data_IF_373024480042
#
_entry.id   IF_373024480042
#
_cell.length_a   1.000
_cell.length_b   1.000
_cell.length_c   1.000
_cell.angle_alpha   90.00
_cell.angle_beta   90.00
_cell.angle_gamma   90.00
#
_symmetry.space_group_name_H-M   'P 1'
#
loop_
_entity.id
_entity.type
_entity.pdbx_description
1 polymer ?
#
# COMPACT_ATOMS: atom_id res chain seq x y z
N UNK A 1 -0.87 14.37 12.21
CA UNK A 1 -1.37 14.43 13.99
C UNK A 1 -1.63 12.64 13.96
N UNK A 2 -1.42 12.49 15.26
CA UNK A 2 -2.13 10.88 15.43
C UNK A 2 -3.12 10.56 16.15
N UNK A 3 -3.61 12.18 16.60
CA UNK A 3 -5.22 12.25 17.44
C UNK A 3 -5.98 12.48 16.18
N UNK A 4 -6.94 12.03 15.63
CA UNK A 4 -8.21 12.65 14.62
C UNK A 4 -9.11 12.96 14.94
N UNK A 5 -10.27 13.33 14.34
CA UNK A 5 -11.97 14.09 15.18
C UNK A 5 -12.64 13.07 14.06
N UNK A 6 -12.28 12.75 13.00
CA UNK A 6 -13.58 11.85 12.74
C UNK A 6 -12.34 10.60 11.62
N UNK A 7 -13.59 9.36 11.33
CA UNK A 7 -12.33 8.53 10.34
C UNK A 7 -12.02 9.38 8.87
N UNK A 8 -10.88 9.01 8.32
CA UNK A 8 -10.64 9.18 6.64
C UNK A 8 -11.01 8.39 6.01
N UNK A 9 -11.29 7.43 6.07
CA UNK A 9 -11.61 5.85 5.04
C UNK A 9 -12.75 5.10 5.18
N UNK A 10 -13.62 5.71 5.94
CA UNK A 10 -14.88 5.10 5.65
C UNK A 10 -14.44 3.62 7.16
N UNK A 11 -13.15 3.68 7.32
CA UNK A 11 -13.35 2.18 8.13
C UNK A 11 -14.03 2.25 9.43
N UNK A 12 -14.09 0.78 9.68
CA UNK A 12 -14.35 0.51 11.42
C UNK A 12 -13.53 -0.16 12.01
N UNK A 13 -12.02 0.44 11.85
CA UNK A 13 -10.88 -0.17 12.54
C UNK A 13 -10.18 0.97 13.18
N UNK A 14 -10.89 1.77 13.73
CA UNK A 14 -9.77 2.92 14.60
C UNK A 14 -10.11 2.30 15.78
N UNK A 15 -9.24 2.91 16.96
CA UNK A 15 -9.23 2.60 18.24
C UNK A 15 -9.77 4.09 18.60
N UNK A 16 -10.96 4.23 19.20
CA UNK A 16 -11.38 5.36 20.11
C UNK A 16 -11.05 5.41 21.01
N UNK A 17 -10.86 7.00 21.05
CA UNK A 17 -9.86 7.81 22.47
C UNK A 17 -10.57 8.47 22.88
N UNK A 18 -11.00 8.94 24.20
CA UNK A 18 -11.21 9.99 24.70
C UNK A 18 -10.34 10.74 25.05
N UNK A 19 -10.94 12.18 24.31
CA UNK A 19 -10.31 13.63 23.91
C UNK A 19 -10.71 14.81 24.71
N UNK A 20 -10.82 14.84 25.99
CA UNK A 20 -11.47 15.83 26.82
C UNK A 20 -12.96 14.84 27.23
N UNK A 21 -13.71 15.99 26.60
CA UNK A 21 -15.20 15.71 26.58
C UNK A 21 -15.33 15.38 24.71
N UNK A 22 -14.90 14.82 24.05
CA UNK A 22 -14.94 14.50 22.65
C UNK A 22 -14.48 12.92 22.44
N UNK A 23 -15.12 12.29 21.75
CA UNK A 23 -14.47 11.21 21.10
C UNK A 23 -13.76 11.50 19.64
N UNK A 24 -12.66 10.74 19.93
CA UNK A 24 -11.47 10.69 18.78
C UNK A 24 -10.80 9.77 18.14
N UNK A 25 -10.18 9.78 17.88
CA UNK A 25 -9.53 8.43 16.57
C UNK A 25 -8.28 8.17 16.91
N UNK A 26 -7.25 7.26 17.05
CA UNK A 26 -6.23 7.03 16.59
C UNK A 26 -5.84 6.86 15.12
N UNK A 27 -5.15 7.35 14.39
CA UNK A 27 -4.77 7.53 13.30
C UNK A 27 -4.16 6.20 12.53
N UNK A 28 -4.25 5.48 11.34
CA UNK A 28 -4.43 4.19 10.10
C UNK A 28 -3.14 4.95 9.58
N UNK A 29 -2.78 6.34 8.94
CA UNK A 29 -1.98 6.31 8.17
C UNK A 29 -2.08 8.09 8.07
N UNK A 30 -1.15 9.00 7.40
CA UNK A 30 -1.12 10.38 7.70
C UNK A 30 -1.80 10.79 6.07
N UNK A 31 -2.11 9.98 5.17
CA UNK A 31 -2.74 9.63 4.07
C UNK A 31 -3.45 11.31 3.98
N UNK A 32 -4.74 12.17 4.22
CA UNK A 32 -4.81 13.28 3.93
C UNK A 32 -4.09 14.28 4.24
N UNK A 33 -3.25 14.49 5.51
CA UNK A 33 -2.31 15.19 6.13
C UNK A 33 -0.91 15.55 5.13
N UNK A 34 -0.49 14.56 4.56
CA UNK A 34 0.59 13.99 3.94
C UNK A 34 0.28 14.66 1.91
N UNK A 35 -1.11 14.27 1.61
CA UNK A 35 -1.64 15.15 0.78
C UNK A 35 -1.60 16.79 0.49
N UNK A 36 -2.05 17.36 2.04
CA UNK A 36 -2.29 18.46 2.39
C UNK A 36 -0.68 19.21 2.22
N UNK A 37 -0.11 18.76 2.87
CA UNK A 37 1.54 18.69 2.96
C UNK A 37 2.07 18.92 1.66
N UNK A 38 1.71 17.83 0.87
CA UNK A 38 2.70 17.73 -0.66
C UNK A 38 1.99 19.48 -1.38
N UNK A 39 0.76 19.69 -1.64
CA UNK A 39 0.33 20.77 -2.29
C UNK A 39 0.96 22.02 -1.63
N UNK A 40 2.51 22.27 -0.93
CA UNK A 40 3.07 23.29 -0.29
C UNK A 40 4.34 22.98 -0.39
N UNK A 41 5.14 21.53 0.05
CA UNK A 41 6.52 21.20 -0.02
C UNK A 41 6.44 20.32 -0.91
N UNK A 42 6.20 19.58 -2.14
CA UNK A 42 5.55 19.26 -2.76
C UNK A 42 6.34 17.92 -3.01
N UNK A 43 7.22 17.43 -2.08
CA UNK A 43 7.88 16.19 -1.78
C UNK A 43 8.00 16.15 -0.17
N UNK A 44 7.35 14.98 0.40
CA UNK A 44 6.98 14.99 1.78
C UNK A 44 7.11 13.49 2.00
N UNK A 45 7.65 12.92 3.57
CA UNK A 45 7.42 11.91 3.76
C UNK A 45 7.23 11.83 5.39
N UNK A 46 6.65 10.89 6.32
CA UNK A 46 6.66 10.82 7.68
C UNK A 46 6.99 9.14 8.00
N UNK A 47 7.95 9.40 8.82
CA UNK A 47 8.03 8.12 9.32
C UNK A 47 7.42 7.74 10.55
N UNK A 48 6.60 7.42 11.20
CA UNK A 48 5.67 7.39 12.27
C UNK A 48 5.04 6.18 12.71
N UNK A 49 4.16 5.88 13.87
CA UNK A 49 3.39 5.00 14.41
C UNK A 49 1.79 5.48 13.69
N UNK A 50 1.51 3.94 13.43
CA UNK A 50 -0.25 4.33 13.13
C UNK A 50 -0.73 3.03 13.65
N UNK A 51 -1.97 2.90 13.90
CA UNK A 51 -3.08 2.21 14.45
C UNK A 51 -4.06 1.50 13.92
N UNK A 52 -4.38 0.02 13.78
CA UNK A 52 -6.11 -0.48 13.37
C UNK A 52 -6.42 -1.03 14.61
N UNK A 53 -7.41 -1.30 14.54
CA UNK A 53 -8.15 -1.98 15.52
C UNK A 53 -8.78 -3.02 14.78
N UNK A 54 -7.26 -3.44 13.91
CA UNK A 54 -7.85 -5.42 13.40
C UNK A 54 -8.10 -6.22 14.58
N UNK A 55 -9.41 -6.83 13.75
CA UNK A 55 -9.30 -8.22 15.09
C UNK A 55 -8.93 -9.64 14.31
N UNK A 56 -8.50 -8.92 13.15
CA UNK A 56 -7.53 -10.63 12.99
C UNK A 56 -6.39 -11.10 13.26
N UNK A 57 -6.17 -12.22 13.70
CA UNK A 57 -5.52 -12.58 14.51
C UNK A 57 -4.23 -13.36 13.97
N UNK A 58 -3.75 -12.66 12.70
CA UNK A 58 -2.72 -13.54 11.52
C UNK A 58 -1.20 -13.24 11.81
N UNK A 59 0.03 -13.81 11.42
CA UNK A 59 1.00 -13.48 11.98
C UNK A 59 1.73 -12.29 11.13
N UNK A 60 0.53 -11.00 10.35
CA UNK A 60 1.65 -10.17 9.61
C UNK A 60 0.72 -9.29 9.75
N UNK A 61 -0.16 -8.74 10.71
CA UNK A 61 -1.29 -7.89 11.33
C UNK A 61 -0.45 -7.68 12.87
N UNK A 62 -0.68 -6.21 13.10
CA UNK A 62 -0.68 -5.78 14.61
C UNK A 62 -0.85 -4.61 14.70
N UNK A 63 -1.94 -4.36 15.51
CA UNK A 63 -2.51 -3.28 16.18
C UNK A 63 -1.88 -2.03 16.19
N UNK A 64 -0.75 -1.68 16.45
CA UNK A 64 0.49 -0.39 16.27
C UNK A 64 1.57 -0.73 15.35
N UNK A 65 1.79 -0.19 14.39
CA UNK A 65 2.86 -0.59 13.06
C UNK A 65 3.68 1.03 12.95
N UNK A 66 5.11 1.07 12.66
CA UNK A 66 5.67 2.11 12.29
C UNK A 66 5.32 1.66 10.77
N UNK A 67 5.17 2.87 9.73
CA UNK A 67 4.88 3.16 8.67
C UNK A 67 6.04 4.47 8.26
N UNK A 68 6.91 3.87 6.90
CA UNK A 68 7.16 5.11 6.04
C UNK A 68 6.04 5.45 4.76
N UNK A 69 5.40 6.82 5.43
CA UNK A 69 4.83 7.37 4.19
C UNK A 69 5.12 8.46 3.42
N UNK A 70 4.78 7.95 2.31
CA UNK A 70 5.54 9.23 1.18
C UNK A 70 4.59 9.71 0.43
N UNK A 71 4.41 11.17 -0.13
CA UNK A 71 3.76 12.09 -1.17
C UNK A 71 4.47 12.58 -2.06
N UNK A 72 4.41 12.39 -3.27
CA UNK A 72 4.97 13.52 -4.51
C UNK A 72 3.79 14.38 -5.38
N UNK A 73 3.93 15.52 -4.68
CA UNK A 73 2.90 16.35 -6.34
C UNK A 73 3.60 16.23 -7.84
N UNK A 74 3.09 16.89 -8.37
CA UNK A 74 3.59 16.52 -10.13
C UNK A 74 3.57 15.29 -10.25
N UNK A 75 3.56 14.15 -10.05
CA UNK A 75 3.63 12.98 -9.63
C UNK A 75 2.33 11.90 -10.29
N UNK A 76 1.99 10.99 -10.97
CA UNK A 76 1.63 10.16 -10.84
C UNK A 76 2.01 8.34 -10.50
N UNK A 77 1.21 7.32 -10.28
CA UNK A 77 1.52 6.03 -10.04
C UNK A 77 2.90 5.94 -10.52
N UNK A 78 3.55 5.54 -12.05
CA UNK A 78 4.80 4.93 -12.55
C UNK A 78 5.83 5.83 -11.89
N UNK A 79 5.55 7.62 -11.35
CA UNK A 79 6.45 8.02 -11.01
C UNK A 79 6.43 7.48 -9.58
N UNK A 80 5.55 7.64 -8.81
CA UNK A 80 6.29 7.03 -7.33
C UNK A 80 6.49 5.53 -7.62
N UNK A 81 6.38 4.39 -8.50
CA UNK A 81 6.77 3.01 -8.48
C UNK A 81 8.34 3.31 -8.42
N UNK A 82 8.84 4.11 -9.45
CA UNK A 82 9.83 4.53 -9.73
C UNK A 82 11.18 4.97 -8.35
N UNK A 83 10.35 5.92 -7.70
CA UNK A 83 10.66 6.29 -6.49
C UNK A 83 10.43 5.02 -5.63
N UNK A 84 9.77 4.01 -5.24
CA UNK A 84 9.88 2.70 -4.25
C UNK A 84 10.71 2.18 -4.93
N UNK A 85 10.77 1.75 -5.99
CA UNK A 85 11.68 0.56 -6.01
C UNK A 85 13.43 1.12 -6.13
N UNK A 86 13.61 2.59 -5.94
CA UNK A 86 15.20 3.15 -6.12
C UNK A 86 15.46 3.04 -4.55
N UNK A 87 14.28 2.99 -3.81
CA UNK A 87 14.06 2.99 -2.36
C UNK A 87 14.17 1.78 -0.96
N UNK A 88 13.78 0.87 -2.43
CA UNK A 88 13.89 -0.31 -1.61
C UNK A 88 15.22 -1.06 -2.24
N UNK A 89 15.56 -0.86 -2.96
CA UNK A 89 17.03 -1.18 -3.78
C UNK A 89 18.23 -0.35 -3.03
N UNK A 90 17.94 0.80 -2.70
CA UNK A 90 18.92 1.60 -1.54
C UNK A 90 19.12 1.02 -0.88
N UNK A 91 17.78 0.56 -0.05
CA UNK A 91 18.00 0.23 1.61
C UNK A 91 18.26 -1.47 1.55
N UNK A 92 18.17 -2.00 1.02
CA UNK A 92 18.81 -3.34 1.10
C UNK A 92 19.95 -3.61 0.41
N UNK A 93 20.65 -2.66 -0.25
CA UNK A 93 22.35 -2.39 -0.86
C UNK A 93 22.83 -1.80 0.41
N UNK A 94 22.18 -0.46 1.10
CA UNK A 94 22.94 -0.51 2.49
C UNK A 94 23.18 -1.45 3.40
N UNK A 95 22.04 -2.25 3.58
CA UNK A 95 21.81 -2.97 4.55
C UNK A 95 23.21 -4.41 4.85
N UNK A 96 22.93 -4.61 3.11
CA UNK A 96 23.99 -5.62 3.06
C UNK A 96 25.18 -5.26 2.60
N UNK A 97 26.10 -3.32 2.56
CA UNK A 97 27.17 -3.13 2.37
C UNK A 97 27.48 -2.82 4.17
N UNK A 98 26.54 -2.61 5.24
CA UNK A 98 26.96 -1.96 6.05
C UNK A 98 26.84 -3.04 7.41
N UNK A 99 25.56 -4.13 7.11
CA UNK A 99 25.18 -4.68 8.03
C UNK A 99 25.23 -6.15 7.83
N UNK A 100 26.15 -6.16 7.11
CA UNK A 100 26.34 -8.29 7.04
C UNK A 100 26.49 -8.92 8.25
N UNK A 101 27.05 -9.02 9.10
CA UNK A 101 27.33 -9.35 10.47
C UNK A 101 25.80 -9.90 11.58
N UNK A 102 24.83 -8.66 10.89
CA UNK A 102 23.59 -8.91 11.67
C UNK A 102 22.75 -9.76 10.54
N UNK A 103 22.86 -9.53 9.42
CA UNK A 103 22.28 -10.88 8.34
C UNK A 103 23.22 -11.59 8.84
N UNK A 104 24.33 -12.04 8.63
CA UNK A 104 24.54 -13.56 9.27
C UNK A 104 23.98 -14.11 10.34
N UNK A 105 24.20 -13.27 11.61
CA UNK A 105 23.70 -13.58 12.63
C UNK A 105 22.18 -14.29 12.30
N UNK A 106 21.30 -13.32 11.47
CA UNK A 106 20.01 -13.94 11.44
C UNK A 106 19.94 -15.04 10.37
N UNK A 107 20.83 -15.49 9.94
CA UNK A 107 20.63 -16.35 9.35
C UNK A 107 19.87 -15.80 7.04
N UNK A 108 20.03 -14.54 7.11
CA UNK A 108 18.88 -13.72 5.97
C UNK A 108 19.95 -13.43 5.10
N UNK A 109 21.58 -13.40 5.21
CA UNK A 109 22.43 -13.01 4.28
C UNK A 109 22.20 -13.85 2.45
N UNK A 110 21.64 -14.80 2.69
CA UNK A 110 21.33 -15.55 1.33
C UNK A 110 19.52 -15.18 1.24
N UNK A 111 18.93 -14.21 1.49
CA UNK A 111 17.67 -14.44 1.35
C UNK A 111 17.75 -13.06 1.07
N UNK A 112 18.48 -12.07 2.08
CA UNK A 112 18.12 -10.48 1.42
C UNK A 112 19.14 -10.09 0.38
N UNK A 113 19.07 -10.49 -0.40
CA UNK A 113 19.42 -9.89 -2.30
C UNK A 113 19.55 -9.02 -2.38
N UNK A 114 20.18 -7.97 -2.66
CA UNK A 114 19.62 -6.86 -3.57
C UNK A 114 19.07 -6.87 -4.87
N UNK A 115 18.05 -6.31 -4.96
CA UNK A 115 16.90 -6.69 -5.87
C UNK A 115 17.25 -5.80 -6.69
N UNK A 116 16.96 -6.45 -8.46
CA UNK A 116 17.25 -5.41 -9.56
C UNK A 116 16.18 -5.11 -10.05
N UNK A 117 16.22 -3.51 -10.49
CA UNK A 117 15.46 -2.53 -10.61
C UNK A 117 15.51 -2.10 -12.41
N UNK A 118 14.38 -2.49 -13.01
CA UNK A 118 12.63 -2.14 -12.48
C UNK A 118 12.02 -3.19 -11.89
N UNK A 119 11.16 -2.91 -10.86
CA UNK A 119 10.64 -4.22 -10.52
C UNK A 119 9.28 -5.00 -11.49
N UNK A 120 9.18 -6.20 -11.73
CA UNK A 120 7.99 -6.44 -12.59
C UNK A 120 6.94 -5.70 -12.33
N UNK A 121 6.42 -5.54 -13.23
CA UNK A 121 4.62 -5.21 -12.92
C UNK A 121 3.62 -6.26 -13.70
N UNK A 122 2.85 -6.10 -12.96
CA UNK A 122 1.81 -7.29 -13.27
C UNK A 122 0.23 -6.23 -13.18
N UNK A 123 -0.59 -5.93 -14.12
CA UNK A 123 -1.66 -5.67 -13.76
C UNK A 123 -2.87 -6.63 -12.95
N UNK A 124 -3.83 -6.32 -12.42
CA UNK A 124 -4.40 -6.91 -11.11
C UNK A 124 -5.24 -8.08 -12.24
N UNK A 125 -5.62 -8.11 -13.44
CA UNK A 125 -5.97 -9.24 -14.40
C UNK A 125 -5.04 -10.16 -14.42
N UNK A 126 -3.88 -9.78 -15.04
CA UNK A 126 -2.62 -10.91 -15.34
C UNK A 126 -2.09 -11.70 -14.25
N UNK A 127 -2.23 -11.05 -12.93
CA UNK A 127 -2.29 -11.52 -11.53
C UNK A 127 -3.64 -12.82 -11.41
N UNK A 128 -4.98 -12.25 -11.96
CA UNK A 128 -6.17 -13.51 -11.64
C UNK A 128 -5.70 -14.35 -12.76
N UNK A 129 -5.38 -13.99 -14.16
CA UNK A 129 -4.77 -15.42 -14.75
C UNK A 129 -3.35 -16.27 -14.96
N UNK A 130 -2.50 -15.57 -14.21
CA UNK A 130 -1.74 -16.33 -13.55
C UNK A 130 -2.24 -17.13 -12.42
N UNK A 131 -2.94 -16.94 -11.40
CA UNK A 131 -3.69 -17.47 -10.58
C UNK A 131 -4.47 -19.02 -10.87
N UNK A 132 -5.38 -18.89 -12.20
CA UNK A 132 -6.49 -19.45 -12.75
C UNK A 132 -5.57 -20.39 -13.40
N UNK A 133 -4.41 -19.81 -14.09
CA UNK A 133 -3.69 -21.07 -15.13
C UNK A 133 -2.88 -21.87 -13.88
N UNK A 134 -2.35 -21.51 -13.21
CA UNK A 134 -1.17 -22.21 -12.28
C UNK A 134 -1.87 -22.60 -11.09
N UNK A 135 -3.14 -22.29 -10.59
CA UNK A 135 -3.29 -23.21 -9.26
C UNK A 135 -4.53 -23.31 -9.42
N UNK A 136 -5.78 -23.17 -10.03
CA UNK A 136 -7.26 -23.37 -10.38
C UNK A 136 -8.13 -22.90 -9.54
N UNK A 137 -7.33 -21.72 -8.74
CA UNK A 137 -7.85 -21.17 -8.02
C UNK A 137 -8.83 -19.47 -9.16
N UNK A 138 -10.23 -19.53 -8.98
CA UNK A 138 -11.11 -18.41 -9.23
C UNK A 138 -11.28 -17.91 -8.19
N UNK A 139 -10.96 -16.22 -8.59
CA UNK A 139 -11.16 -14.95 -7.89
C UNK A 139 -12.11 -14.07 -9.09
N UNK A 140 -13.59 -13.92 -8.39
CA UNK A 140 -14.01 -12.90 -9.16
C UNK A 140 -13.44 -11.51 -9.42
N UNK A 141 -13.96 -11.16 -10.21
CA UNK A 141 -13.13 -10.18 -10.74
C UNK A 141 -13.70 -9.04 -10.07
N UNK A 142 -12.84 -7.54 -9.50
CA UNK A 142 -13.53 -7.44 -8.21
C UNK A 142 -13.53 -7.28 -6.87
N UNK A 143 -12.80 -8.59 -7.05
CA UNK A 143 -12.75 -8.60 -4.87
C UNK A 143 -10.94 -8.38 -4.86
N UNK A 144 -10.99 -8.70 -3.63
CA UNK A 144 -9.28 -9.13 -3.33
C UNK A 144 -8.70 -10.09 -3.40
N UNK A 145 -7.83 -10.62 -3.56
CA UNK A 145 -6.94 -11.32 -3.56
C UNK A 145 -6.50 -12.05 -2.38
N UNK A 146 -7.16 -13.41 -2.39
CA UNK A 146 -7.47 -13.96 -1.44
C UNK A 146 -5.82 -14.57 -0.50
N UNK A 147 -5.56 -14.56 0.90
CA UNK A 147 -4.42 -15.28 1.53
C UNK A 147 -4.37 -16.75 0.89
N UNK A 148 -4.61 -17.34 0.65
CA UNK A 148 -4.28 -18.74 0.12
C UNK A 148 -3.80 -18.78 -1.42
N UNK A 149 -4.79 -17.70 -2.56
CA UNK A 149 -4.17 -17.42 -3.42
C UNK A 149 -2.40 -16.48 -3.77
N UNK A 150 -2.54 -15.58 -2.58
CA UNK A 150 -1.19 -15.01 -2.41
C UNK A 150 -0.06 -16.18 -2.20
N UNK A 151 -0.43 -17.02 -0.95
CA UNK A 151 0.87 -17.99 -0.54
C UNK A 151 1.06 -18.78 -1.72
N UNK A 152 0.38 -19.02 -2.67
CA UNK A 152 0.43 -19.74 -4.20
C UNK A 152 1.17 -18.89 -5.34
N UNK A 153 0.99 -18.08 -5.19
CA UNK A 153 1.82 -16.71 -6.15
C UNK A 153 2.90 -16.73 -5.48
N UNK A 154 3.49 -16.38 -4.08
CA UNK A 154 4.63 -16.52 -3.68
C UNK A 154 5.31 -17.21 -3.55
N UNK A 155 5.24 -18.62 -3.88
CA UNK A 155 5.98 -19.82 -4.30
C UNK A 155 6.08 -19.67 -6.11
N UNK A 156 5.36 -18.90 -6.51
CA UNK A 156 5.76 -18.37 -7.91
C UNK A 156 6.55 -17.25 -8.45
N UNK A 157 6.54 -16.34 -7.64
CA UNK A 157 6.84 -15.11 -7.83
C UNK A 157 7.50 -14.63 -6.19
N UNK A 158 9.01 -14.98 -5.82
CA UNK A 158 9.47 -14.90 -5.24
C UNK A 158 10.17 -13.52 -4.69
N UNK A 159 10.24 -13.29 -6.20
CA UNK A 159 10.78 -11.74 -5.70
C UNK A 159 10.51 -10.22 -5.25
N UNK A 160 10.40 -9.02 -5.40
CA UNK A 160 9.79 -7.82 -5.40
C UNK A 160 8.82 -7.62 -6.91
N UNK A 161 7.63 -7.32 -6.50
CA UNK A 161 6.43 -7.36 -7.93
C UNK A 161 5.48 -6.46 -7.78
N UNK A 162 5.12 -5.70 -8.83
CA UNK A 162 3.91 -4.49 -8.34
C UNK A 162 2.63 -5.57 -9.05
N UNK A 163 1.81 -5.46 -8.22
CA UNK A 163 0.21 -5.38 -8.98
C UNK A 163 -0.15 -3.89 -8.99
N UNK A 164 -0.42 -4.10 -10.30
CA UNK A 164 -1.15 -2.44 -10.63
C UNK A 164 -2.31 -2.46 -10.88
N UNK A 165 -3.46 -1.19 -11.61
CA UNK A 165 -4.43 -1.30 -12.03
C UNK A 165 -5.50 -1.71 -11.57
N UNK A 166 -5.80 -1.78 -9.81
CA UNK A 166 -6.55 -2.57 -9.39
C UNK A 166 -8.04 -2.05 -9.36
N UNK A 167 -9.22 -3.14 -9.58
CA UNK A 167 -10.46 -2.67 -9.87
C UNK A 167 -10.95 -1.48 -9.18
N UNK A 168 -11.73 -0.29 -9.99
CA UNK A 168 -11.92 1.03 -8.87
C UNK A 168 -12.79 0.99 -7.68
N UNK A 169 -13.44 -0.32 -7.83
CA UNK A 169 -14.80 -0.35 -6.79
C UNK A 169 -14.50 -1.02 -5.72
N UNK A 170 -12.71 -1.18 -5.25
CA UNK A 170 -12.65 -1.80 -4.23
C UNK A 170 -11.67 -1.26 -3.61
N UNK A 171 -11.04 -0.28 -4.44
CA UNK A 171 -10.15 1.02 -3.96
C UNK A 171 -10.95 2.38 -3.49
N UNK A 172 -10.36 3.06 -2.16
CA UNK A 172 -10.43 4.38 -1.63
C UNK A 172 -10.82 5.72 -2.60
N UNK A 173 -12.11 6.26 -1.76
CA UNK A 173 -11.99 7.27 -2.90
C UNK A 173 -11.34 8.13 -3.33
N UNK A 174 -10.06 8.21 -2.99
CA UNK A 174 -9.30 9.84 -2.82
C UNK A 174 -8.69 8.40 -4.28
N UNK A 175 -8.05 8.01 -4.72
CA UNK A 175 -7.69 7.24 -6.18
C UNK A 175 -7.90 7.30 -7.24
N UNK A 176 -7.52 8.25 -8.08
CA UNK A 176 -7.42 8.39 -9.21
C UNK A 176 -7.90 6.94 -10.22
N UNK A 177 -9.00 7.24 -11.08
CA UNK A 177 -9.37 6.34 -11.85
C UNK A 177 -8.30 6.02 -13.14
N UNK A 178 -8.13 5.37 -13.71
CA UNK A 178 -6.87 5.02 -14.74
C UNK A 178 -8.01 5.64 -15.95
N UNK A 179 -7.04 5.71 -17.39
CA UNK A 179 -7.88 6.12 -18.52
C UNK A 179 -8.98 5.44 -19.04
N UNK A 180 -9.06 3.91 -18.39
CA UNK A 180 -10.06 2.98 -18.52
C UNK A 180 -10.80 2.54 -17.00
N UNK A 181 -12.19 3.67 -16.94
CA UNK A 181 -12.65 4.04 -15.42
C UNK A 181 -12.98 3.09 -14.62
N UNK A 182 -12.92 1.57 -15.25
CA UNK A 182 -12.85 0.45 -14.65
C UNK A 182 -11.64 0.47 -13.60
N UNK A 183 -10.79 0.46 -14.09
CA UNK A 183 -9.63 0.09 -13.00
C UNK A 183 -9.26 1.57 -12.64
N UNK A 184 -8.05 1.22 -11.46
CA UNK A 184 -7.85 2.74 -11.04
C UNK A 184 -5.79 2.94 -11.30
N UNK A 185 -5.57 3.93 -10.79
CA UNK A 185 -4.10 4.41 -10.89
C UNK A 185 -3.69 3.94 -9.58
N UNK A 186 -3.66 2.64 -8.74
CA UNK A 186 -3.41 2.35 -7.91
C UNK A 186 -2.55 0.71 -8.33
N UNK A 187 -1.62 0.76 -7.27
CA UNK A 187 -0.24 -0.34 -6.68
C UNK A 187 -0.30 -1.10 -5.38
N UNK A 188 -0.20 -2.31 -5.42
CA UNK A 188 0.70 -2.95 -4.48
C UNK A 188 2.19 -3.21 -4.69
N UNK A 189 3.08 -3.27 -3.82
CA UNK A 189 4.53 -3.92 -3.73
C UNK A 189 4.63 -5.26 -3.07
N UNK A 190 4.66 -5.93 -3.37
CA UNK A 190 4.62 -7.85 -3.12
C UNK A 190 6.14 -7.99 -3.04
N UNK A 191 6.95 -8.66 -1.93
CA UNK A 191 7.87 -9.77 -2.00
C UNK A 191 6.88 -10.77 -1.98
N UNK A 192 7.32 -12.31 -2.77
CA UNK A 192 6.66 -13.26 -2.47
C UNK A 192 5.09 -13.23 -2.09
N UNK A 193 4.48 -13.84 -1.23
CA UNK A 193 3.08 -13.28 -0.50
C UNK A 193 2.80 -12.26 -0.29
N UNK A 194 4.18 -11.70 0.14
CA UNK A 194 3.68 -10.45 1.33
C UNK A 194 3.75 -9.25 1.29
N UNK A 195 2.42 -8.33 1.05
CA UNK A 195 2.61 -7.15 0.62
C UNK A 195 3.20 -6.23 1.85
N UNK A 196 3.94 -5.11 1.50
CA UNK A 196 4.79 -4.52 1.80
C UNK A 196 4.30 -2.73 1.77
N UNK A 197 3.64 -2.82 0.71
CA UNK A 197 3.41 -1.12 0.25
C UNK A 197 2.00 -1.01 -0.59
N UNK A 198 0.73 -0.10 -0.13
CA UNK A 198 0.23 0.00 -1.34
C UNK A 198 -0.03 1.32 -1.64
N UNK A 199 -0.50 2.31 -2.62
CA UNK A 199 -0.34 3.60 -3.00
C UNK A 199 -0.97 3.63 -4.44
N UNK A 200 -0.96 4.96 -4.44
CA UNK A 200 -1.43 5.32 -6.20
C UNK A 200 -1.62 6.71 -6.46
N UNK A 201 -1.39 7.50 -7.93
CA UNK A 201 -2.37 8.55 -7.77
C UNK A 201 -3.64 8.79 -6.85
N UNK A 202 -3.58 10.09 -6.60
CA UNK A 202 -4.46 10.92 -5.90
C UNK A 202 -5.79 11.99 -6.96
N UNK A 203 -7.11 11.97 -6.34
CA UNK A 203 -7.90 12.35 -7.16
C UNK A 203 -7.65 14.29 -6.32
N UNK A 204 -6.68 14.79 -7.41
CA UNK A 204 -6.52 16.29 -7.03
C UNK A 204 -8.38 17.16 -7.44
N UNK A 205 -8.73 17.02 -8.15
CA UNK A 205 -9.89 17.82 -8.90
C UNK A 205 -10.66 17.45 -7.70
N UNK A 206 -11.06 19.04 -7.21
CA UNK A 206 -12.83 19.31 -5.82
C UNK A 206 -13.53 18.56 -6.50
N UNK A 207 -14.29 18.41 -7.61
CA UNK A 207 -15.69 18.00 -7.88
C UNK A 207 -15.49 17.01 -8.11
N UNK A 208 -14.58 16.04 -8.84
CA UNK A 208 -14.28 14.77 -8.57
C UNK A 208 -14.03 13.91 -7.30
N UNK A 209 -13.39 14.61 -6.51
CA UNK A 209 -13.06 13.91 -5.22
C UNK A 209 -14.41 14.17 -4.70
N UNK A 210 -15.78 15.05 -4.54
CA UNK A 210 -16.78 15.18 -4.13
C UNK A 210 -17.78 13.69 -4.72
N UNK A 211 -17.71 13.85 -6.08
CA UNK A 211 -18.35 12.54 -6.94
C UNK A 211 -17.64 10.93 -6.48
N UNK A 212 -16.85 11.22 -6.04
CA UNK A 212 -15.92 9.83 -5.53
C UNK A 212 -16.60 9.62 -4.03
N UNK A 213 -16.42 10.84 -3.13
CA UNK A 213 -17.19 10.49 -1.87
C UNK A 213 -18.17 10.16 -1.79
N UNK A 214 -19.57 11.40 -2.76
CA UNK A 214 -21.00 10.22 -2.77
C UNK A 214 -20.81 9.26 -3.53
N UNK A 215 -20.63 8.70 -4.35
CA UNK A 215 -20.46 7.17 -4.76
C UNK A 215 -19.93 6.06 -3.86
N UNK A 216 -19.28 6.53 -2.64
CA UNK A 216 -19.13 5.42 -1.77
C UNK A 216 -19.93 5.57 -0.56
N UNK A 217 -20.91 6.58 -0.63
CA UNK A 217 -22.01 6.81 0.52
C UNK A 217 -21.30 7.21 1.86
N UNK A 218 -20.10 8.90 1.52
CA UNK A 218 -19.59 9.56 2.54
C UNK A 218 -19.88 10.35 2.26
#
# INVERSE_FOLDING_TARGET
PKIIGSATEGGTELFPIMYFDKEAFLTQSAQLYKEQLSGVYERVYEISPAFRAEKSRTRRHVCEIFTLDVEIAFSNMYDVLTVLEELVHTVIKDIRENQITALKFLNMENKTIIPEIPFPKYKYDEILELIEKKFSLNIEWGEDISTEAYRKLGDELTEYYYITHWPMIIKPFYIMPSKNPTYSESFDLQMGWLELTSGGTRVHNKEHLIAALESKGL
#
